data_IF_374520462150
#
_entry.id   IF_374520462150
#
_cell.length_a   1.000
_cell.length_b   1.000
_cell.length_c   1.000
_cell.angle_alpha   90.00
_cell.angle_beta   90.00
_cell.angle_gamma   90.00
#
_symmetry.space_group_name_H-M   'P 1'
#
loop_
_entity.id
_entity.type
_entity.pdbx_description
1 polymer ?
#
# COMPACT_ATOMS: atom_id res chain seq x y z
N UNK A 1 -12.79 34.27 3.13
CA UNK A 1 -11.38 33.15 3.23
C UNK A 1 -10.97 32.08 2.03
N UNK A 2 -10.07 32.09 1.66
CA UNK A 2 -9.59 30.83 0.74
C UNK A 2 -9.41 29.55 1.18
N UNK A 3 -10.88 28.81 0.68
CA UNK A 3 -11.04 27.40 1.39
C UNK A 3 -9.43 26.96 0.66
N UNK A 4 -9.12 27.05 -0.04
CA UNK A 4 -8.26 25.99 -1.30
C UNK A 4 -7.25 26.06 -0.39
N UNK A 5 -7.02 27.26 -0.35
CA UNK A 5 -5.61 27.74 0.45
C UNK A 5 -5.50 26.96 1.91
N UNK A 6 -6.62 26.93 2.69
CA UNK A 6 -6.88 26.14 3.57
C UNK A 6 -6.46 24.77 3.73
N UNK A 7 -6.83 23.74 2.75
CA UNK A 7 -7.27 22.44 2.30
C UNK A 7 -5.99 22.03 2.15
N UNK A 8 -4.87 23.11 1.68
CA UNK A 8 -3.79 22.87 0.99
C UNK A 8 -2.81 23.33 2.27
N UNK A 9 -2.91 23.97 3.02
CA UNK A 9 -1.94 24.05 4.40
C UNK A 9 -2.30 22.95 5.46
N UNK A 10 -3.61 22.62 5.37
CA UNK A 10 -3.83 21.41 6.40
C UNK A 10 -2.97 20.16 5.83
N UNK A 11 -3.34 19.90 4.39
CA UNK A 11 -2.99 18.29 3.65
C UNK A 11 -0.79 18.69 3.81
N UNK A 12 -0.48 19.95 3.81
CA UNK A 12 1.02 19.93 4.36
C UNK A 12 1.58 19.62 5.51
N UNK A 13 0.22 19.84 6.40
CA UNK A 13 0.43 19.83 7.92
C UNK A 13 0.29 18.20 8.29
N UNK A 14 -0.37 17.74 7.29
CA UNK A 14 -1.02 15.98 6.88
C UNK A 14 0.69 15.20 6.98
N UNK A 15 1.10 16.11 5.79
CA UNK A 15 2.67 15.14 4.79
C UNK A 15 3.77 15.48 6.63
N UNK A 16 3.51 16.33 6.81
CA UNK A 16 4.32 16.35 8.15
C UNK A 16 4.11 15.01 9.03
N UNK A 17 2.75 14.65 9.20
CA UNK A 17 2.25 14.09 10.52
C UNK A 17 2.98 12.40 9.60
N UNK A 18 2.79 12.28 8.46
CA UNK A 18 3.16 10.85 7.86
C UNK A 18 4.34 10.76 7.97
N UNK A 19 5.51 12.15 7.77
CA UNK A 19 7.18 11.61 8.44
C UNK A 19 7.06 10.89 9.31
N UNK A 20 6.35 11.72 10.71
CA UNK A 20 6.95 11.16 12.17
C UNK A 20 6.49 10.15 12.66
N UNK A 21 5.38 9.67 11.70
CA UNK A 21 4.47 8.34 12.00
C UNK A 21 5.36 7.22 11.41
N UNK A 22 6.38 7.63 9.79
CA UNK A 22 7.17 6.64 9.13
C UNK A 22 8.72 6.65 10.21
N UNK A 23 9.08 7.55 11.08
CA UNK A 23 10.26 7.38 11.46
C UNK A 23 9.57 6.54 13.05
N UNK A 24 8.41 6.43 13.47
CA UNK A 24 8.56 5.08 14.63
C UNK A 24 8.03 4.05 14.10
N UNK A 25 7.78 4.00 12.89
CA UNK A 25 7.72 2.76 11.78
C UNK A 25 9.07 2.03 11.97
N UNK A 26 9.84 2.98 11.60
CA UNK A 26 11.04 2.58 11.47
C UNK A 26 11.82 1.87 12.64
N UNK A 27 11.57 2.09 13.87
CA UNK A 27 12.01 1.37 14.75
C UNK A 27 11.40 0.76 15.39
N UNK A 28 10.06 0.12 14.90
CA UNK A 28 9.11 -1.14 15.16
C UNK A 28 9.09 -2.35 14.27
N UNK A 29 9.53 -1.81 13.29
CA UNK A 29 8.94 -2.59 11.63
C UNK A 29 7.99 -2.18 11.19
N UNK A 30 7.46 -3.43 10.41
CA UNK A 30 6.36 -2.97 9.45
C UNK A 30 5.34 -3.61 10.54
N UNK A 31 4.26 -2.99 10.76
CA UNK A 31 3.00 -3.77 11.29
C UNK A 31 2.12 -4.79 10.95
N UNK A 32 2.57 -4.88 9.43
CA UNK A 32 1.30 -5.90 8.58
C UNK A 32 2.64 -7.14 8.19
N UNK A 33 3.63 -7.17 8.21
CA UNK A 33 4.62 -8.03 7.86
C UNK A 33 5.66 -8.09 8.80
N UNK A 34 6.14 -7.29 9.91
CA UNK A 34 6.92 -7.60 10.80
C UNK A 34 8.05 -7.52 10.18
N UNK A 35 8.54 -6.64 8.98
CA UNK A 35 10.25 -7.21 8.68
C UNK A 35 10.45 -5.99 8.93
N UNK A 36 11.73 -5.67 9.89
CA UNK A 36 12.18 -4.58 9.81
C UNK A 36 12.59 -3.27 8.92
N UNK A 37 12.23 -2.26 9.15
CA UNK A 37 12.93 -1.16 8.08
C UNK A 37 13.79 -0.48 8.58
N UNK A 38 14.71 0.09 7.22
CA UNK A 38 15.82 0.80 6.77
C UNK A 38 16.55 -0.26 5.87
N UNK A 39 16.76 -1.41 5.89
CA UNK A 39 17.88 -1.57 4.72
C UNK A 39 16.99 -2.31 3.49
N UNK A 40 17.48 -2.00 2.53
CA UNK A 40 17.17 -2.17 1.01
C UNK A 40 16.48 -3.65 1.14
N UNK A 41 16.81 -4.62 1.89
CA UNK A 41 16.94 -6.33 1.42
C UNK A 41 15.52 -6.15 2.10
N UNK A 42 15.69 -5.37 2.98
CA UNK A 42 14.44 -5.74 4.25
C UNK A 42 13.32 -4.99 3.63
N UNK A 43 13.23 -3.74 3.71
CA UNK A 43 12.56 -2.82 2.71
C UNK A 43 11.68 -3.96 1.82
N UNK A 44 12.41 -4.70 0.42
CA UNK A 44 11.76 -4.90 -0.81
C UNK A 44 11.07 -6.05 -0.43
N UNK A 45 11.90 -7.02 0.79
CA UNK A 45 10.70 -8.07 1.46
C UNK A 45 9.24 -8.04 2.12
N UNK A 46 9.45 -6.55 2.54
CA UNK A 46 8.01 -6.10 3.42
C UNK A 46 7.05 -5.89 1.87
N UNK A 47 7.34 -5.21 0.99
CA UNK A 47 6.89 -4.82 0.00
C UNK A 47 6.68 -5.60 -0.75
N UNK A 48 7.13 -6.95 -0.98
CA UNK A 48 6.76 -7.77 -1.90
C UNK A 48 5.73 -8.93 -0.81
N UNK A 49 5.84 -8.63 0.24
CA UNK A 49 4.49 -10.01 1.09
C UNK A 49 3.51 -8.45 1.16
N UNK A 50 3.51 -7.50 1.40
CA UNK A 50 2.77 -6.55 0.90
C UNK A 50 1.56 -6.62 -0.04
N UNK A 51 2.10 -6.37 -1.25
CA UNK A 51 1.55 -6.62 -2.40
C UNK A 51 0.69 -7.91 -2.74
N UNK A 52 1.67 -8.92 -1.99
CA UNK A 52 1.35 -10.31 -2.76
C UNK A 52 -0.27 -10.70 -1.70
N UNK A 53 -0.06 -9.87 -0.45
CA UNK A 53 -1.52 -9.86 0.60
C UNK A 53 -2.83 -9.22 -0.59
N UNK A 54 -2.11 -7.85 -0.99
CA UNK A 54 -3.04 -6.81 -1.60
C UNK A 54 -3.69 -7.93 -3.33
N UNK A 55 -2.81 -8.91 -3.60
CA UNK A 55 -3.60 -9.24 -4.72
C UNK A 55 -4.14 -10.61 -4.65
N UNK A 56 -3.45 -11.17 -3.46
CA UNK A 56 -3.76 -12.52 -3.36
C UNK A 56 -5.11 -12.31 -2.26
N UNK A 57 -5.29 -11.54 -1.52
CA UNK A 57 -6.26 -11.82 -0.64
C UNK A 57 -7.11 -10.22 -0.44
N UNK A 58 -6.40 -8.65 -0.33
CA UNK A 58 -7.19 -7.96 -0.29
C UNK A 58 -7.98 -7.82 -1.05
N UNK A 59 -7.79 -7.58 -2.23
CA UNK A 59 -8.63 -6.71 -3.28
C UNK A 59 -9.70 -7.91 -4.26
N UNK A 60 -9.18 -9.30 -3.79
CA UNK A 60 -9.99 -10.67 -4.49
C UNK A 60 -11.42 -10.16 -3.31
N UNK A 61 -10.75 -10.15 -2.33
CA UNK A 61 -11.67 -10.40 -0.97
C UNK A 61 -12.87 -8.92 -1.49
N UNK A 62 -12.39 -7.74 -1.60
CA UNK A 62 -13.09 -6.45 -1.81
C UNK A 62 -14.10 -6.34 -2.88
N UNK A 63 -13.05 -7.43 -3.95
CA UNK A 63 -13.96 -7.57 -5.53
C UNK A 63 -15.11 -8.93 -5.04
N UNK A 64 -15.26 -9.55 -4.72
CA UNK A 64 -15.86 -10.82 -3.66
C UNK A 64 -17.20 -9.54 -3.09
N UNK A 65 -17.00 -9.06 -2.21
CA UNK A 65 -18.19 -7.96 -1.59
C UNK A 65 -18.42 -6.86 -2.37
N UNK A 66 -18.02 -6.65 -3.00
CA UNK A 66 -18.47 -5.79 -4.14
C UNK A 66 -19.53 -6.28 -5.47
N UNK A 67 -19.22 -7.27 -5.30
CA UNK A 67 -20.54 -7.97 -6.60
C UNK A 67 -21.22 -8.31 -5.65
N UNK A 68 -21.03 -9.30 -4.58
CA UNK A 68 -22.36 -9.52 -3.44
C UNK A 68 -23.17 -8.62 -3.31
N UNK A 69 -23.11 -7.57 -3.25
CA UNK A 69 -23.71 -5.75 -2.40
C UNK A 69 -24.33 -5.57 -3.97
N UNK A 70 -23.98 -5.56 -5.30
CA UNK A 70 -24.64 -5.25 -6.23
C UNK A 70 -23.79 -3.79 -6.76
N UNK A 71 -22.51 -4.32 -6.20
CA UNK A 71 -21.73 -2.91 -7.16
C UNK A 71 -20.84 -3.54 -8.14
N UNK A 72 -20.77 -3.83 -9.66
CA UNK A 72 -20.30 -4.94 -10.73
C UNK A 72 -19.05 -3.91 -11.12
N UNK A 73 -19.38 -2.36 -11.20
CA UNK A 73 -18.36 -2.08 -11.67
C UNK A 73 -17.20 -1.62 -10.68
N UNK A 74 -17.65 -1.38 -9.48
CA UNK A 74 -16.51 -0.79 -8.23
C UNK A 74 -15.91 -2.90 -8.45
N UNK A 75 -16.43 -3.80 -8.57
CA UNK A 75 -15.64 -5.23 -8.42
C UNK A 75 -15.03 -4.95 -9.37
N UNK A 76 -15.04 -4.92 -10.79
CA UNK A 76 -14.48 -4.83 -11.72
C UNK A 76 -12.65 -3.70 -11.23
N UNK A 77 -13.06 -2.87 -11.14
CA UNK A 77 -11.88 -2.07 -10.70
C UNK A 77 -11.13 -2.60 -9.44
N UNK A 78 -11.49 -3.11 -8.72
CA UNK A 78 -10.38 -3.92 -7.56
C UNK A 78 -10.01 -5.34 -7.91
N UNK A 79 -11.28 -5.58 -9.26
CA UNK A 79 -10.06 -6.90 -10.04
C UNK A 79 -8.56 -6.31 -11.17
N UNK A 80 -9.01 -5.15 -11.31
CA UNK A 80 -7.79 -4.52 -11.69
C UNK A 80 -6.93 -4.04 -11.25
N UNK A 81 -6.89 -3.89 -9.69
CA UNK A 81 -6.17 -3.39 -8.58
C UNK A 81 -5.37 -4.26 -8.17
N UNK A 82 -6.21 -5.56 -8.10
CA UNK A 82 -5.43 -6.78 -8.09
C UNK A 82 -4.21 -7.21 -9.08
N UNK A 83 -4.58 -6.78 -10.06
CA UNK A 83 -3.68 -7.13 -11.35
C UNK A 83 -2.04 -6.47 -11.13
N UNK A 84 -2.63 -5.11 -11.00
CA UNK A 84 -1.75 -3.98 -10.91
C UNK A 84 -0.74 -4.60 -9.64
N UNK A 85 -1.12 -4.57 -8.89
CA UNK A 85 -0.10 -5.32 -7.26
C UNK A 85 0.54 -6.47 -7.81
N UNK A 86 -0.17 -7.55 -8.30
CA UNK A 86 0.66 -8.50 -8.84
C UNK A 86 1.84 -8.38 -9.45
N UNK A 87 1.79 -7.45 -10.51
CA UNK A 87 2.65 -6.25 -11.44
C UNK A 87 4.06 -5.79 -10.08
N UNK A 88 3.02 -5.32 -9.55
CA UNK A 88 3.97 -4.54 -8.50
C UNK A 88 5.27 -5.49 -7.55
N UNK A 89 4.49 -6.63 -7.34
CA UNK A 89 5.07 -7.71 -6.14
C UNK A 89 6.45 -8.34 -6.81
N UNK A 90 6.34 -8.73 -8.46
CA UNK A 90 7.11 -9.04 -9.71
C UNK A 90 8.23 -8.30 -9.59
N UNK A 91 7.80 -6.48 -9.77
CA UNK A 91 8.84 -5.67 -10.08
C UNK A 91 9.81 -5.76 -8.55
N UNK A 92 9.56 -5.97 -7.67
CA UNK A 92 10.06 -5.50 -6.49
C UNK A 92 10.61 -6.93 -5.89
N UNK A 93 10.31 -8.33 -6.30
CA UNK A 93 11.01 -9.60 -6.29
C UNK A 93 11.99 -9.45 -7.47
N UNK A 94 12.31 -8.72 -8.61
CA UNK A 94 13.23 -8.54 -9.47
C UNK A 94 14.03 -8.06 -8.64
N UNK A 95 14.07 -6.28 -8.53
CA UNK A 95 14.80 -5.78 -7.75
C UNK A 95 15.45 -6.47 -5.84
N UNK A 96 14.78 -7.72 -5.81
CA UNK A 96 15.45 -8.45 -4.83
C UNK A 96 16.49 -9.03 -5.25
N UNK A 97 16.14 -10.03 -6.64
CA UNK A 97 17.09 -10.66 -6.88
C UNK A 97 18.62 -10.34 -7.39
N UNK A 98 18.51 -9.10 -7.84
CA UNK A 98 19.48 -7.80 -8.50
C UNK A 98 20.27 -7.09 -7.17
N UNK A 99 19.94 -7.71 -5.78
CA UNK A 99 20.77 -7.25 -4.82
C UNK A 99 22.14 -7.92 -4.50
#
# INVERSE_FOLDING_TARGET
>A
PDVAALFRSVAEGETGHAFGHFDFLAEVGDPVTWVPVGETEENLRSAIEGETYEYTEMYPGFAKTAREEGFDSISEWFETLARAERSHAGRFSSGLEGL
#
